data_IF_978514298546
#
_entry.id   IF_978514298546
#
_cell.length_a   1.000
_cell.length_b   1.000
_cell.length_c   1.000
_cell.angle_alpha   90.00
_cell.angle_beta   90.00
_cell.angle_gamma   90.00
#
_symmetry.space_group_name_H-M   'P 1'
#
loop_
_entity.id
_entity.type
_entity.pdbx_description
1 polymer ?
#
# COMPACT_ATOMS: atom_id res chain seq x y z
N UNK A 1 2.51 14.08 16.93
CA UNK A 1 1.29 15.54 16.65
C UNK A 1 1.24 15.00 15.21
N UNK A 2 -0.20 15.30 15.28
CA UNK A 2 -0.79 15.22 14.06
C UNK A 2 0.22 15.46 12.76
N UNK A 3 0.50 14.72 11.57
CA UNK A 3 1.20 15.13 10.82
C UNK A 3 0.34 16.12 9.50
N UNK A 4 0.59 17.44 8.98
CA UNK A 4 0.12 18.24 7.71
C UNK A 4 -0.59 17.00 6.84
N UNK A 5 -1.52 17.63 6.09
CA UNK A 5 -2.32 16.73 5.42
C UNK A 5 -2.73 17.64 4.61
N UNK A 6 -2.66 17.17 3.23
CA UNK A 6 -3.01 17.56 2.13
C UNK A 6 -3.62 16.51 0.88
N UNK A 7 -4.81 16.05 0.55
CA UNK A 7 -5.37 15.75 -0.81
C UNK A 7 -5.37 16.10 -1.58
N UNK A 8 -5.40 15.29 -2.75
CA UNK A 8 -4.97 15.36 -3.85
C UNK A 8 -5.99 14.71 -5.01
N UNK A 9 -6.43 15.02 -5.74
CA UNK A 9 -6.86 14.28 -6.87
C UNK A 9 -6.70 14.24 -8.38
N UNK A 10 -6.37 13.09 -8.75
CA UNK A 10 -5.99 13.24 -10.59
C UNK A 10 -7.66 12.74 -10.93
N UNK A 11 -7.95 14.26 -12.03
CA UNK A 11 -9.11 13.55 -12.83
C UNK A 11 -9.08 12.27 -14.04
N UNK A 12 -10.15 11.71 -14.72
CA UNK A 12 -9.76 11.05 -15.35
C UNK A 12 -8.96 12.01 -16.61
N UNK A 13 -8.23 11.27 -18.19
CA UNK A 13 -8.07 11.77 -19.21
C UNK A 13 -8.38 11.01 -20.42
N UNK A 14 -8.25 11.26 -21.83
CA UNK A 14 -8.38 10.68 -22.67
C UNK A 14 -7.43 9.25 -22.86
N UNK A 15 -6.48 8.78 -21.75
CA UNK A 15 -5.80 7.66 -21.73
C UNK A 15 -6.14 7.06 -20.62
N UNK A 16 -7.18 7.77 -19.49
CA UNK A 16 -7.38 6.66 -18.38
C UNK A 16 -8.76 7.48 -17.85
N UNK A 17 -9.75 6.46 -17.66
CA UNK A 17 -11.08 6.99 -17.35
C UNK A 17 -11.13 7.17 -15.64
N UNK A 18 -10.33 6.92 -15.03
CA UNK A 18 -10.53 6.61 -13.21
C UNK A 18 -9.96 7.44 -12.33
N UNK A 19 -10.72 8.50 -11.87
CA UNK A 19 -10.20 9.32 -10.97
C UNK A 19 -9.30 8.21 -9.54
N UNK A 20 -8.26 9.20 -9.50
CA UNK A 20 -7.18 8.84 -8.91
C UNK A 20 -6.76 9.86 -7.57
N UNK A 21 -7.39 9.01 -6.01
CA UNK A 21 -7.18 10.36 -4.92
C UNK A 21 -5.94 10.20 -4.54
N UNK A 22 -5.09 10.59 -3.66
CA UNK A 22 -3.91 10.12 -2.92
C UNK A 22 -4.03 11.41 -1.74
N UNK A 23 -3.36 11.31 -0.58
CA UNK A 23 -2.90 12.06 0.91
C UNK A 23 -1.51 12.04 0.91
N UNK A 24 -1.29 13.61 1.23
CA UNK A 24 0.03 14.13 1.22
C UNK A 24 0.81 13.96 2.72
N UNK A 25 1.12 13.93 3.08
CA UNK A 25 2.04 13.86 4.20
C UNK A 25 3.11 14.94 4.79
N UNK A 26 3.36 15.39 6.10
CA UNK A 26 4.35 15.90 6.40
C UNK A 26 4.52 16.29 7.76
N UNK A 27 5.59 16.51 8.15
CA UNK A 27 5.67 17.00 9.98
C UNK A 27 6.16 19.01 9.83
N UNK A 28 4.90 19.23 10.39
CA UNK A 28 5.05 21.19 10.78
C UNK A 28 6.27 21.04 11.21
N UNK A 29 6.84 20.39 12.02
CA UNK A 29 8.42 20.81 12.71
C UNK A 29 9.40 20.94 11.30
N UNK A 30 9.41 20.90 10.42
CA UNK A 30 9.92 21.45 9.61
C UNK A 30 9.36 21.90 8.37
N UNK A 31 10.08 23.05 7.35
CA UNK A 31 9.35 23.71 6.32
C UNK A 31 8.39 22.78 5.40
N UNK A 32 7.74 23.51 4.74
CA UNK A 32 6.36 22.67 4.03
C UNK A 32 7.27 22.36 2.92
N UNK A 33 7.37 20.85 2.71
CA UNK A 33 7.90 20.46 1.35
C UNK A 33 7.81 21.23 0.16
N UNK A 34 8.60 21.21 -0.93
CA UNK A 34 8.87 22.07 -1.64
C UNK A 34 9.01 24.01 -1.98
N UNK A 35 8.61 23.74 -0.18
CA UNK A 35 8.81 25.61 -0.18
C UNK A 35 10.55 26.15 -0.51
N UNK A 36 11.54 25.18 -0.59
CA UNK A 36 13.02 25.68 -0.47
C UNK A 36 13.47 24.63 -2.10
N UNK A 37 14.62 25.21 -2.27
CA UNK A 37 14.76 24.42 -4.04
C UNK A 37 15.82 23.45 -3.64
N UNK A 38 16.46 23.41 -1.86
CA UNK A 38 17.46 22.42 -1.96
C UNK A 38 16.27 21.16 -0.89
N UNK A 39 15.53 20.49 -1.76
CA UNK A 39 15.24 19.87 -0.75
C UNK A 39 16.02 18.28 -1.16
N UNK A 40 16.49 17.76 -0.58
CA UNK A 40 17.27 16.29 0.11
C UNK A 40 16.70 15.33 0.60
N UNK A 41 15.53 15.80 1.47
CA UNK A 41 14.97 14.71 2.10
C UNK A 41 14.53 13.01 1.48
N UNK A 42 14.13 11.74 1.47
CA UNK A 42 13.34 11.19 1.19
C UNK A 42 11.66 11.69 0.92
N UNK A 43 11.07 11.27 0.00
CA UNK A 43 9.70 10.71 -0.49
C UNK A 43 9.30 10.13 -0.50
N UNK A 44 8.49 9.60 0.15
CA UNK A 44 7.90 8.03 0.20
C UNK A 44 6.39 7.94 -0.32
N UNK A 45 6.56 6.86 -1.31
CA UNK A 45 5.18 6.68 -2.16
C UNK A 45 4.59 5.08 -1.28
N UNK A 46 3.17 5.33 -0.61
CA UNK A 46 2.77 4.27 -0.23
C UNK A 46 1.38 3.81 -1.06
N UNK A 47 1.75 2.45 -0.69
CA UNK A 47 0.56 1.37 -1.60
C UNK A 47 0.02 0.76 -0.46
N UNK A 48 -1.61 1.15 -0.51
CA UNK A 48 -2.45 0.14 0.05
C UNK A 48 -2.75 -1.34 0.10
N UNK A 49 -2.98 -1.99 0.73
CA UNK A 49 -3.71 -3.34 0.55
C UNK A 49 -4.90 -3.63 -0.14
N UNK A 50 -5.32 -4.44 -0.82
CA UNK A 50 -7.09 -4.95 -1.14
C UNK A 50 -7.62 -5.08 0.41
N UNK A 51 -8.59 -4.36 0.12
CA UNK A 51 -9.66 -4.24 1.15
C UNK A 51 -9.59 -3.04 2.30
N UNK A 52 -8.81 -2.23 1.98
CA UNK A 52 -7.93 -1.16 2.61
C UNK A 52 -7.70 0.09 1.76
N UNK A 53 -7.79 1.22 2.22
CA UNK A 53 -7.48 2.30 1.29
C UNK A 53 -6.47 3.54 2.32
N UNK A 54 -6.15 4.51 1.62
CA UNK A 54 -5.12 5.54 1.61
C UNK A 54 -4.54 5.66 2.97
N UNK A 55 -5.63 6.31 4.02
CA UNK A 55 -5.68 6.46 5.59
C UNK A 55 -5.31 5.54 6.14
N UNK A 56 -4.85 4.43 5.80
CA UNK A 56 -4.29 3.06 6.49
C UNK A 56 -2.99 3.40 6.91
N UNK A 57 -2.47 4.17 6.31
CA UNK A 57 -0.98 4.53 6.58
C UNK A 57 -0.54 5.66 7.64
N UNK A 58 -1.74 6.10 7.84
CA UNK A 58 -1.00 7.13 9.06
C UNK A 58 -1.11 6.97 10.24
N UNK A 59 -1.40 5.88 10.98
CA UNK A 59 -1.10 5.46 12.26
C UNK A 59 0.84 4.91 12.18
N UNK A 60 1.03 4.68 11.14
CA UNK A 60 2.53 4.22 10.60
C UNK A 60 3.62 5.30 10.47
N UNK A 61 2.95 6.35 9.68
CA UNK A 61 3.36 7.57 9.00
C UNK A 61 3.47 8.65 10.52
N UNK A 62 2.34 8.88 11.54
CA UNK A 62 3.06 9.59 12.73
C UNK A 62 3.76 8.57 13.23
N UNK A 63 3.57 7.42 13.98
CA UNK A 63 4.71 7.05 14.26
C UNK A 63 6.42 6.95 13.80
N UNK A 64 6.31 7.26 12.10
CA UNK A 64 7.62 6.95 11.52
C UNK A 64 8.03 8.29 11.69
N UNK A 65 6.90 9.59 11.18
CA UNK A 65 8.04 10.79 11.34
C UNK A 65 8.14 11.41 12.70
N UNK A 66 7.41 10.69 13.42
CA UNK A 66 7.75 10.96 15.09
C UNK A 66 9.36 10.50 15.76
N UNK A 67 9.51 9.40 14.99
CA UNK A 67 10.95 8.75 14.80
C UNK A 67 12.29 9.55 14.48
N UNK A 68 11.55 9.89 13.09
CA UNK A 68 12.57 10.87 12.07
C UNK A 68 12.82 12.40 12.73
N UNK A 69 11.94 12.85 13.34
CA UNK A 69 12.07 14.83 14.17
C UNK A 69 12.75 14.13 14.97
N UNK A 70 13.20 13.27 15.72
CA UNK A 70 13.89 13.01 17.30
C UNK A 70 15.10 12.41 17.01
N UNK A 71 15.73 12.31 15.26
CA UNK A 71 16.69 12.03 14.70
C UNK A 71 17.90 12.87 14.16
N UNK A 72 18.28 12.80 14.00
CA UNK A 72 19.48 13.41 12.98
C UNK A 72 20.48 12.43 11.89
N UNK A 73 19.98 11.48 11.65
CA UNK A 73 19.66 10.07 10.90
C UNK A 73 19.22 10.42 9.43
N UNK A 74 17.88 9.79 8.89
CA UNK A 74 17.64 9.80 7.50
C UNK A 74 16.34 10.91 7.77
N UNK A 75 16.04 12.12 6.59
CA UNK A 75 15.70 12.95 6.43
C UNK A 75 13.95 12.69 5.49
N UNK A 76 13.02 12.31 5.81
CA UNK A 76 11.73 12.11 5.19
C UNK A 76 11.06 13.51 4.97
N UNK A 77 11.10 14.27 3.82
CA UNK A 77 10.45 15.22 3.52
C UNK A 77 8.83 15.25 3.55
N UNK A 78 8.25 14.24 2.87
CA UNK A 78 6.95 14.15 2.73
C UNK A 78 6.80 12.44 2.06
N UNK A 79 5.21 12.31 2.96
CA UNK A 79 5.29 10.31 2.20
C UNK A 79 3.54 10.95 1.17
N UNK A 80 3.33 10.53 0.26
CA UNK A 80 2.24 10.40 -0.56
C UNK A 80 1.38 8.45 -0.06
N UNK A 81 0.21 8.73 0.12
CA UNK A 81 -0.48 7.54 -0.01
C UNK A 81 -1.23 7.44 -1.41
N UNK A 82 -0.95 6.96 -2.06
CA UNK A 82 -1.77 6.80 -3.68
C UNK A 82 -3.16 6.12 -3.38
N UNK A 83 -4.14 5.89 -3.96
CA UNK A 83 -5.41 5.06 -3.48
C UNK A 83 -5.25 4.18 -5.03
N UNK A 84 -6.03 2.60 -4.94
CA UNK A 84 -6.51 2.40 -5.66
C UNK A 84 -8.02 3.01 -6.49
N UNK A 85 -8.09 2.98 -7.73
CA UNK A 85 -9.54 3.54 -8.32
C UNK A 85 -10.59 2.81 -8.14
N UNK A 86 -10.79 1.54 -7.13
CA UNK A 86 -11.88 0.71 -6.88
C UNK A 86 -12.08 0.98 -5.16
N UNK A 87 -11.20 1.43 -4.69
CA UNK A 87 -10.86 1.30 -3.04
C UNK A 87 -11.32 3.05 -2.61
N UNK A 88 -11.97 3.29 -1.36
CA UNK A 88 -11.77 4.50 -0.97
C UNK A 88 -12.53 5.54 -1.51
N UNK A 89 -11.57 6.63 -1.21
CA UNK A 89 -12.50 8.10 -1.75
C UNK A 89 -12.53 7.68 -3.34
N UNK A 90 -11.62 7.32 -4.29
CA UNK A 90 -11.28 7.04 -5.60
C UNK A 90 -12.29 5.91 -5.73
N UNK A 91 -13.22 5.39 -5.51
CA UNK A 91 -14.21 4.14 -5.60
C UNK A 91 -15.59 5.39 -5.31
N UNK A 92 -15.31 5.72 -4.73
CA UNK A 92 -16.75 6.65 -4.83
C UNK A 92 -16.90 7.82 -5.98
N UNK A 93 -15.56 8.62 -6.02
CA UNK A 93 -15.24 9.58 -7.90
C UNK A 93 -16.04 8.49 -9.02
N UNK A 94 -14.93 7.13 -9.08
CA UNK A 94 -15.87 6.41 -10.05
C UNK A 94 -16.72 5.37 -9.89
N UNK A 95 -17.93 5.71 -9.23
CA UNK A 95 -19.02 4.78 -9.17
C UNK A 95 -19.78 4.27 -10.32
N UNK A 96 -19.88 5.15 -11.32
CA UNK A 96 -20.48 4.64 -12.26
C UNK A 96 -19.62 4.09 -13.58
N UNK A 97 -18.42 4.66 -13.49
CA UNK A 97 -17.23 3.93 -14.17
C UNK A 97 -17.06 2.30 -13.65
N UNK A 98 -16.97 1.74 -12.74
CA UNK A 98 -16.64 0.98 -11.65
C UNK A 98 -17.85 0.12 -12.36
N UNK A 99 -18.97 0.43 -12.74
CA UNK A 99 -20.14 -0.07 -12.74
C UNK A 99 -20.09 -0.95 -14.54
N UNK A 100 -19.50 -0.33 -15.12
CA UNK A 100 -19.16 -0.51 -16.75
C UNK A 100 -18.08 -1.58 -16.85
N UNK A 101 -18.36 -1.95 -17.92
CA UNK A 101 -17.37 -2.72 -18.63
C UNK A 101 -15.95 -1.61 -19.17
N UNK A 102 -14.42 -2.23 -18.91
CA UNK A 102 -14.34 -3.54 -18.42
C UNK A 102 -14.75 -3.40 -16.84
N UNK A 103 -14.26 -2.23 -15.94
CA UNK A 103 -14.01 -2.53 -14.49
C UNK A 103 -14.75 -3.20 -13.83
N UNK A 104 -16.23 -3.50 -14.09
CA UNK A 104 -17.37 -4.18 -13.54
C UNK A 104 -17.19 -5.72 -13.40
N UNK A 105 -16.03 -6.32 -14.40
CA UNK A 105 -15.26 -7.52 -14.40
C UNK A 105 -14.16 -7.79 -13.75
N UNK A 106 -13.31 -6.59 -14.14
CA UNK A 106 -11.76 -7.14 -13.78
C UNK A 106 -11.04 -5.56 -13.52
N UNK A 107 -10.63 -5.64 -12.20
CA UNK A 107 -9.44 -5.11 -11.94
C UNK A 107 -8.95 -5.46 -10.59
N UNK A 108 -7.61 -5.26 -11.11
CA UNK A 108 -6.31 -5.71 -10.70
C UNK A 108 -4.96 -5.60 -10.07
N UNK A 109 -4.21 -6.10 -9.91
CA UNK A 109 -2.85 -5.40 -9.51
C UNK A 109 -2.55 -4.27 -10.52
N UNK A 110 -2.63 -4.40 -11.46
CA UNK A 110 -1.68 -3.84 -12.69
C UNK A 110 -2.58 -2.49 -12.99
N UNK A 111 -3.93 -2.68 -13.02
CA UNK A 111 -4.60 -1.66 -12.96
C UNK A 111 -4.50 -0.41 -12.04
N UNK A 112 -4.12 -0.68 -10.71
CA UNK A 112 -3.89 0.27 -9.63
C UNK A 112 -2.38 0.49 -9.66
N UNK A 113 -1.40 -0.18 -10.50
CA UNK A 113 -0.38 0.01 -10.66
C UNK A 113 -0.45 1.40 -11.81
N UNK A 114 -1.00 1.22 -13.00
CA UNK A 114 -1.19 1.81 -14.05
C UNK A 114 -1.76 3.39 -13.10
N UNK A 115 -2.77 3.21 -12.55
CA UNK A 115 -3.11 4.79 -12.05
C UNK A 115 -2.27 5.14 -11.21
N UNK A 116 -1.22 4.29 -10.30
CA UNK A 116 -0.50 4.58 -9.34
C UNK A 116 0.36 5.66 -10.22
N UNK A 117 1.48 5.03 -11.12
CA UNK A 117 2.24 5.30 -12.00
C UNK A 117 1.62 6.56 -12.70
N UNK A 118 0.62 6.64 -13.12
CA UNK A 118 -0.01 8.06 -13.81
C UNK A 118 -0.37 9.58 -12.83
N UNK A 119 -0.64 8.62 -11.87
CA UNK A 119 -0.54 9.99 -10.26
C UNK A 119 0.81 10.38 -10.36
N UNK A 120 1.60 9.27 -10.40
CA UNK A 120 3.36 9.85 -10.04
C UNK A 120 3.97 10.81 -10.84
N UNK A 121 3.34 10.41 -11.98
CA UNK A 121 4.06 10.76 -13.57
C UNK A 121 3.24 12.45 -13.54
N UNK A 122 2.28 12.64 -13.66
CA UNK A 122 1.92 13.58 -14.08
C UNK A 122 1.79 15.10 -12.87
N UNK A 123 2.77 14.60 -12.09
CA UNK A 123 2.91 15.33 -10.89
C UNK A 123 4.21 15.83 -10.91
N UNK A 124 4.33 17.79 -10.74
CA UNK A 124 5.43 18.15 -10.78
C UNK A 124 6.30 18.03 -9.42
N UNK A 125 5.67 17.60 -8.16
CA UNK A 125 5.96 17.06 -6.52
C UNK A 125 7.26 15.39 -6.56
N UNK A 126 6.65 14.91 -7.53
CA UNK A 126 7.59 13.61 -8.58
C UNK A 126 8.79 13.80 -9.57
N UNK A 127 8.62 15.25 -10.16
CA UNK A 127 9.68 15.30 -10.93
C UNK A 127 10.75 15.18 -10.56
N UNK A 128 11.84 14.74 -12.24
CA UNK A 128 12.88 14.23 -11.93
C UNK A 128 14.10 15.25 -11.90
N UNK A 129 13.82 16.28 -11.21
CA UNK A 129 14.83 17.31 -10.23
C UNK A 129 15.85 16.10 -9.99
N UNK A 130 17.18 16.00 -10.21
CA UNK A 130 18.33 14.81 -9.83
C UNK A 130 18.56 14.84 -8.12
N UNK A 131 17.18 15.80 -7.20
CA UNK A 131 17.65 15.84 -5.93
C UNK A 131 17.00 15.19 -4.63
N UNK A 132 15.74 14.81 -5.74
CA UNK A 132 14.25 13.35 -5.12
C UNK A 132 14.41 12.51 -5.08
N UNK A 133 14.14 11.81 -3.76
CA UNK A 133 14.77 10.46 -3.73
C UNK A 133 13.54 9.70 -3.30
N UNK A 134 13.02 9.44 -4.20
CA UNK A 134 11.55 8.51 -4.34
C UNK A 134 12.05 7.24 -3.58
N UNK A 135 11.16 6.99 -2.21
CA UNK A 135 11.00 5.16 -1.83
C UNK A 135 9.96 5.00 -2.19
N UNK A 136 9.19 3.55 -2.80
CA UNK A 136 8.09 3.33 -3.13
C UNK A 136 8.28 1.80 -1.83
N UNK A 137 7.04 2.35 -1.20
CA UNK A 137 6.43 1.03 -0.28
C UNK A 137 5.03 0.70 -0.27
N UNK A 138 4.81 -0.63 -0.36
CA UNK A 138 3.54 -1.49 0.02
C UNK A 138 3.25 -2.01 0.33
N UNK A 139 2.13 -2.68 0.63
CA UNK A 139 1.90 -3.59 1.45
C UNK A 139 0.97 -4.73 0.67
N UNK A 140 0.53 -5.98 0.86
CA UNK A 140 -0.01 -7.16 -0.23
C UNK A 140 -0.28 -6.65 -1.26
N UNK A 141 -0.99 -6.28 -1.63
CA UNK A 141 -1.15 -6.08 -3.14
C UNK A 141 -0.50 -4.93 -3.34
N UNK A 142 -0.94 -3.63 -2.49
CA UNK A 142 0.24 -2.59 -2.71
C UNK A 142 1.67 -3.01 -2.74
N UNK A 143 2.28 -4.13 -2.30
CA UNK A 143 3.68 -4.72 -2.37
C UNK A 143 3.46 -5.25 -3.62
N UNK A 144 2.43 -5.60 -4.54
CA UNK A 144 2.67 -5.83 -5.67
C UNK A 144 2.92 -4.86 -6.59
N UNK A 145 2.29 -3.48 -5.95
CA UNK A 145 1.72 -2.53 -6.98
C UNK A 145 3.31 -1.72 -6.93
N UNK A 146 3.84 -1.68 -5.87
CA UNK A 146 5.23 -0.99 -5.49
C UNK A 146 6.39 -1.66 -6.55
N UNK A 147 6.57 -2.83 -6.98
CA UNK A 147 7.24 -3.32 -7.57
C UNK A 147 6.59 -2.99 -9.01
N UNK A 148 5.22 -3.38 -9.90
CA UNK A 148 4.93 -3.39 -11.00
C UNK A 148 5.13 -1.82 -11.61
N UNK A 149 4.82 -0.91 -10.64
CA UNK A 149 5.38 0.72 -11.04
C UNK A 149 6.64 1.06 -11.60
N UNK A 150 7.58 -0.07 -11.63
CA UNK A 150 8.99 -0.24 -11.54
C UNK A 150 9.23 -0.35 -12.93
N UNK A 151 8.00 -1.10 -13.92
CA UNK A 151 8.24 -1.37 -15.29
C UNK A 151 7.11 -0.88 -16.25
N UNK A 152 6.55 -0.22 -15.99
CA UNK A 152 5.88 0.82 -16.44
C UNK A 152 6.24 2.36 -16.64
N UNK A 153 6.12 2.71 -18.19
CA UNK A 153 6.61 3.18 -18.91
C UNK A 153 5.78 4.85 -19.15
N UNK A 154 6.19 5.88 -18.68
CA UNK A 154 7.93 6.19 -19.03
C UNK A 154 8.20 5.98 -17.80
N UNK A 155 9.38 5.54 -17.18
CA UNK A 155 10.29 4.73 -16.43
C UNK A 155 10.27 5.99 -15.14
N UNK A 156 10.01 5.57 -13.58
CA UNK A 156 9.71 6.68 -12.84
C UNK A 156 10.88 6.27 -12.24
N UNK A 157 12.33 7.16 -11.37
CA UNK A 157 13.01 7.18 -11.15
C UNK A 157 13.50 6.71 -9.28
N UNK A 158 12.60 5.29 -8.58
CA UNK A 158 13.12 4.95 -7.42
C UNK A 158 14.34 5.02 -6.80
N UNK A 159 14.30 4.72 -5.39
CA UNK A 159 15.94 4.68 -5.14
C UNK A 159 15.94 3.17 -4.47
N UNK A 160 14.82 2.88 -4.00
CA UNK A 160 14.42 1.59 -3.57
C UNK A 160 12.85 1.43 -3.40
N UNK A 161 12.60 -0.18 -2.74
CA UNK A 161 11.54 -0.38 -2.51
C UNK A 161 11.37 -0.84 -1.85
N UNK A 162 10.30 -1.18 -0.47
CA UNK A 162 10.23 -1.77 0.71
C UNK A 162 9.00 -2.63 0.20
N UNK A 163 8.80 -3.63 -0.01
CA UNK A 163 7.81 -4.85 -0.12
C UNK A 163 7.00 -5.31 1.16
N UNK A 164 6.40 -5.09 1.63
CA UNK A 164 5.27 -5.84 3.13
C UNK A 164 4.91 -6.77 2.98
N UNK A 165 4.97 -8.12 2.87
CA UNK A 165 3.78 -9.31 2.63
C UNK A 165 3.27 -9.38 1.71
N UNK A 166 3.94 -9.31 0.08
CA UNK A 166 3.78 -9.05 -1.17
C UNK A 166 2.64 -10.60 -1.85
N UNK A 167 1.74 -9.98 -2.29
CA UNK A 167 0.74 -11.27 -2.72
C UNK A 167 1.42 -11.94 -4.12
N UNK A 168 2.95 -12.58 -3.97
CA UNK A 168 3.48 -13.28 -4.83
C UNK A 168 4.24 -14.54 -4.54
N UNK A 169 3.76 -15.29 -5.42
CA UNK A 169 3.56 -16.69 -4.98
C UNK A 169 4.81 -17.50 -5.69
N UNK A 170 5.95 -17.21 -5.65
CA UNK A 170 6.92 -18.16 -6.44
C UNK A 170 6.72 -20.07 -5.90
N UNK A 171 5.98 -21.23 -6.67
CA UNK A 171 5.68 -22.10 -6.75
C UNK A 171 4.87 -23.00 -6.92
N UNK A 172 3.25 -22.18 -7.75
CA UNK A 172 2.57 -22.46 -8.75
C UNK A 172 1.36 -22.60 -7.96
N UNK A 173 0.20 -22.47 -8.84
CA UNK A 173 -1.42 -21.94 -9.06
C UNK A 173 -2.01 -22.56 -7.95
N UNK A 174 -1.91 -24.08 -7.49
CA UNK A 174 -2.44 -24.53 -6.57
C UNK A 174 -2.75 -23.43 -5.63
N UNK A 175 -1.73 -23.64 -4.46
CA UNK A 175 -1.99 -22.52 -2.91
C UNK A 175 -2.45 -21.19 -3.75
N UNK A 176 -2.80 -20.91 -4.76
CA UNK A 176 -2.93 -19.68 -4.82
C UNK A 176 -4.49 -19.98 -5.15
N UNK A 177 -5.01 -20.84 -6.06
CA UNK A 177 -6.44 -20.92 -5.86
C UNK A 177 -7.34 -21.28 -4.81
N UNK A 178 -6.67 -22.04 -3.84
CA UNK A 178 -6.73 -22.43 -2.55
C UNK A 178 -7.12 -21.07 -1.75
N UNK A 179 -6.12 -20.55 -1.64
CA UNK A 179 -6.17 -18.46 -1.64
C UNK A 179 -7.41 -17.82 -1.80
N UNK A 180 -7.17 -17.83 -2.68
CA UNK A 180 -8.13 -17.03 -3.56
C UNK A 180 -9.91 -17.55 -3.13
N UNK A 181 -9.84 -19.00 -3.41
CA UNK A 181 -11.55 -19.44 -2.82
C UNK A 181 -11.70 -18.70 -1.19
N UNK A 182 -10.65 -19.29 -0.30
CA UNK A 182 -10.81 -18.60 1.21
C UNK A 182 -11.38 -17.19 0.86
N UNK A 183 -10.54 -16.01 -0.19
CA UNK A 183 -10.92 -14.86 0.59
C UNK A 183 -11.89 -14.20 -0.20
N UNK A 184 -12.31 -15.03 -1.13
CA UNK A 184 -13.88 -14.63 -1.92
C UNK A 184 -14.51 -15.14 -1.17
N UNK A 185 -15.12 -16.10 -0.26
CA UNK A 185 -15.51 -16.87 0.23
C UNK A 185 -15.88 -15.71 1.64
N UNK A 186 -14.83 -15.24 2.28
CA UNK A 186 -14.44 -14.13 3.13
C UNK A 186 -15.34 -12.90 2.75
N UNK A 187 -15.31 -12.36 1.82
CA UNK A 187 -16.02 -11.15 0.80
C UNK A 187 -17.18 -11.50 0.33
N UNK A 188 -17.74 -12.58 0.47
CA UNK A 188 -19.62 -13.01 -0.14
C UNK A 188 -19.78 -13.10 1.39
N UNK A 189 -19.61 -13.24 2.24
CA UNK A 189 -19.97 -13.44 3.79
C UNK A 189 -19.86 -12.31 4.52
N UNK A 190 -18.81 -11.45 4.33
CA UNK A 190 -19.05 -10.07 4.81
C UNK A 190 -19.98 -9.26 5.24
N UNK A 191 -19.81 -8.51 6.28
CA UNK A 191 -21.26 -7.74 6.24
C UNK A 191 -20.84 -6.18 5.54
N UNK A 192 -21.91 -5.64 4.41
CA UNK A 192 -21.72 -4.31 3.71
C UNK A 192 -22.26 -3.29 3.85
N UNK A 193 -23.63 -3.83 4.64
CA UNK A 193 -24.87 -2.92 5.11
C UNK A 193 -25.14 -2.28 6.51
N UNK A 194 -25.42 -1.04 7.24
CA UNK A 194 -25.21 -0.81 8.37
C UNK A 194 -26.19 0.18 8.28
N UNK A 195 -27.22 0.49 9.19
CA UNK A 195 -28.04 1.59 9.40
C UNK A 195 -27.62 2.68 9.75
N UNK A 196 -26.42 2.95 10.73
CA UNK A 196 -25.69 4.05 11.28
C UNK A 196 -24.30 3.33 11.00
N UNK A 197 -23.00 4.57 11.70
CA UNK A 197 -22.03 4.36 11.54
C UNK A 197 -21.62 3.46 12.94
N UNK A 198 -22.18 3.93 14.18
CA UNK A 198 -22.28 3.38 15.22
C UNK A 198 -22.29 1.66 15.21
N UNK A 199 -23.57 1.00 14.42
CA UNK A 199 -23.48 0.05 14.09
C UNK A 199 -22.57 -0.87 13.24
N UNK A 200 -21.92 0.29 12.57
CA UNK A 200 -20.81 -0.30 11.85
C UNK A 200 -19.57 -0.75 12.41
N UNK A 201 -19.31 0.23 13.82
CA UNK A 201 -18.51 -0.18 14.74
C UNK A 201 -18.44 -0.94 15.49
N UNK A 202 -19.26 -0.99 16.06
CA UNK A 202 -20.25 -2.43 16.82
C UNK A 202 -19.88 -3.51 16.26
N UNK A 203 -20.12 -3.62 14.80
CA UNK A 203 -20.03 -4.87 14.06
C UNK A 203 -18.92 -5.21 13.89
N UNK A 204 -17.84 -5.06 13.56
CA UNK A 204 -16.29 -4.92 13.57
C UNK A 204 -16.00 -5.58 14.45
N UNK A 205 -15.61 -7.11 14.36
CA UNK A 205 -15.08 -8.34 15.29
C UNK A 205 -14.31 -8.25 15.96
N UNK A 206 -13.21 -6.79 15.61
CA UNK A 206 -11.85 -5.75 16.64
C UNK A 206 -11.92 -5.03 17.67
N UNK A 207 -13.50 -5.25 18.26
CA UNK A 207 -13.47 -4.42 19.74
C UNK A 207 -13.81 -5.17 20.87
N UNK A 208 -12.77 -5.76 21.42
CA UNK A 208 -12.32 -5.98 22.65
C UNK A 208 -13.16 -7.48 23.31
N UNK A 209 -14.27 -8.16 22.55
CA UNK A 209 -14.91 -9.32 22.82
C UNK A 209 -14.40 -10.39 22.79
N UNK A 210 -13.60 -10.21 22.27
CA UNK A 210 -12.35 -11.73 22.11
C UNK A 210 -11.12 -11.25 21.86
N UNK A 211 -10.47 -11.19 23.16
CA UNK A 211 -8.90 -10.83 23.40
C UNK A 211 -8.10 -11.97 22.71
N UNK A 212 -8.78 -13.35 22.48
CA UNK A 212 -7.79 -14.01 21.47
C UNK A 212 -7.12 -14.08 20.09
N UNK A 213 -7.99 -13.06 19.62
CA UNK A 213 -8.64 -12.74 17.93
C UNK A 213 -7.92 -11.54 17.75
N UNK A 214 -6.55 -11.84 16.98
CA UNK A 214 -5.64 -10.77 16.58
C UNK A 214 -6.59 -9.52 16.32
N UNK A 215 -6.29 -8.25 16.80
CA UNK A 215 -6.81 -7.04 16.89
C UNK A 215 -6.09 -5.87 16.25
N UNK A 216 -6.83 -5.32 15.14
CA UNK A 216 -5.74 -4.16 14.70
C UNK A 216 -5.73 -3.17 15.37
N UNK A 217 -4.63 -2.48 15.70
CA UNK A 217 -4.20 -1.12 16.53
C UNK A 217 -5.15 -0.37 16.68
N UNK A 218 -6.07 0.11 17.74
CA UNK A 218 -6.98 1.33 17.69
C UNK A 218 -7.22 2.03 16.59
N UNK A 219 -6.14 2.77 16.29
CA UNK A 219 -6.18 3.76 15.68
C UNK A 219 -6.71 3.31 14.04
N UNK A 220 -5.95 2.45 13.67
CA UNK A 220 -6.87 1.71 12.19
C UNK A 220 -7.97 1.61 12.09
N UNK A 221 -8.60 1.01 13.76
CA UNK A 221 -10.18 0.54 13.19
C UNK A 221 -11.14 1.77 13.38
N UNK A 222 -10.98 3.12 13.50
CA UNK A 222 -11.51 4.09 13.08
C UNK A 222 -10.88 4.80 11.92
N UNK A 223 -10.23 4.18 11.20
CA UNK A 223 -9.83 4.72 9.78
C UNK A 223 -10.46 3.33 8.86
N UNK A 224 -10.28 2.45 8.55
CA UNK A 224 -11.02 1.58 8.11
C UNK A 224 -12.40 2.07 7.74
N UNK A 225 -13.35 2.53 8.79
CA UNK A 225 -14.81 2.59 8.71
C UNK A 225 -14.86 4.29 7.74
N UNK A 226 -14.52 3.89 6.84
CA UNK A 226 -14.90 5.30 5.80
C UNK A 226 -15.91 4.91 4.89
N UNK A 227 -16.94 5.03 5.90
CA UNK A 227 -18.13 4.57 5.46
C UNK A 227 -19.06 5.72 4.18
N UNK A 228 -19.89 5.53 3.52
CA UNK A 228 -20.55 6.49 2.49
C UNK A 228 -21.80 5.72 2.64
N UNK A 229 -22.85 6.81 2.88
CA UNK A 229 -24.37 6.48 2.41
C UNK A 229 -25.06 6.03 1.55
N UNK A 230 -25.52 5.00 1.10
CA UNK A 230 -25.96 4.22 0.18
C UNK A 230 -27.61 4.13 0.11
N UNK A 231 -28.14 3.79 -1.13
CA UNK A 231 -29.58 3.60 -0.86
C UNK A 231 -29.80 2.34 -1.64
N UNK A 232 -30.60 1.25 -1.04
CA UNK A 232 -31.10 0.08 -1.61
C UNK A 232 -32.14 0.37 -2.47
N UNK A 233 -32.88 -0.89 -3.15
CA UNK A 233 -33.54 -1.10 -4.21
C UNK A 233 -34.99 -0.45 -3.75
N UNK A 234 -35.09 -1.24 -2.36
CA UNK A 234 -36.88 -0.61 -1.96
C UNK A 234 -36.66 1.02 -1.26
N UNK A 235 -35.82 1.57 -1.39
CA UNK A 235 -35.48 2.92 -1.06
C UNK A 235 -34.40 3.09 0.44
N UNK A 236 -34.53 1.97 1.63
CA UNK A 236 -33.84 2.11 2.43
C UNK A 236 -32.62 2.73 2.60
N UNK A 237 -32.20 3.67 3.17
CA UNK A 237 -30.95 4.32 3.58
C UNK A 237 -29.73 3.73 4.88
N UNK A 238 -28.90 3.50 3.93
CA UNK A 238 -27.59 2.57 4.81
C UNK A 238 -26.80 3.13 4.59
N UNK A 239 -25.52 2.62 5.69
CA UNK A 239 -23.94 2.70 5.30
C UNK A 239 -23.22 1.68 4.73
N UNK A 240 -22.38 1.75 3.99
CA UNK A 240 -21.47 0.84 3.23
C UNK A 240 -19.85 1.06 3.44
N UNK A 241 -18.90 0.47 2.88
CA UNK A 241 -17.37 0.76 2.29
C UNK A 241 -17.60 1.27 1.18
N UNK A 242 -17.03 2.20 0.94
CA UNK A 242 -16.85 2.81 -0.43
C UNK A 242 -16.24 1.94 -1.55
N UNK A 243 -15.33 0.69 -0.79
CA UNK A 243 -14.83 -0.46 -1.79
C UNK A 243 -16.02 -1.78 -1.72
N UNK A 244 -16.66 -1.59 -3.25
CA UNK A 244 -18.00 -2.52 -2.86
C UNK A 244 -17.39 -4.21 -2.77
N UNK A 245 -18.15 -5.06 -2.28
CA UNK A 245 -17.82 -6.46 -2.16
C UNK A 245 -17.81 -7.23 -3.43
N UNK A 246 -17.96 -6.68 -5.20
CA UNK A 246 -17.68 -6.72 -6.25
C UNK A 246 -16.64 -6.47 -6.59
N UNK A 247 -16.39 -5.33 -6.25
CA UNK A 247 -14.62 -4.44 -6.68
C UNK A 247 -13.64 -4.70 -5.73
N UNK A 248 -13.76 -5.17 -3.89
CA UNK A 248 -13.20 -6.53 -3.46
C UNK A 248 -12.51 -7.82 -4.18
N UNK A 249 -14.23 -8.44 -4.97
CA UNK A 249 -13.43 -9.55 -5.15
C UNK A 249 -12.59 -9.73 -6.54
N UNK A 250 -12.97 -8.42 -7.42
CA UNK A 250 -12.60 -8.21 -8.79
C UNK A 250 -10.82 -8.55 -8.24
N UNK A 251 -10.26 -7.49 -7.46
CA UNK A 251 -9.13 -7.53 -7.19
C UNK A 251 -8.52 -9.36 -6.87
N UNK A 252 -9.31 -10.05 -6.06
CA UNK A 252 -8.57 -11.25 -6.10
C UNK A 252 -9.01 -12.24 -6.84
N UNK A 253 -9.95 -12.20 -7.83
CA UNK A 253 -10.52 -12.65 -9.27
C UNK A 253 -8.81 -12.46 -10.24
N UNK A 254 -8.28 -11.38 -9.85
CA UNK A 254 -6.78 -11.45 -10.57
C UNK A 254 -6.31 -12.40 -10.76
N UNK A 255 -5.96 -13.68 -11.62
CA UNK A 255 -4.57 -14.46 -11.86
C UNK A 255 -3.64 -14.23 -12.23
N UNK A 256 -3.72 -13.08 -12.90
CA UNK A 256 -2.20 -12.39 -13.81
C UNK A 256 -1.35 -11.93 -12.77
N UNK A 257 -1.84 -11.14 -12.09
CA UNK A 257 -1.21 -10.41 -10.71
C UNK A 257 0.09 -11.11 -10.24
N UNK A 258 -0.01 -12.17 -9.47
CA UNK A 258 1.03 -12.78 -9.06
C UNK A 258 2.18 -13.05 -9.88
N UNK A 259 2.01 -13.59 -11.10
CA UNK A 259 2.88 -13.68 -12.46
C UNK A 259 3.62 -12.83 -12.46
N UNK A 260 2.86 -11.96 -13.10
CA UNK A 260 3.85 -10.54 -14.08
C UNK A 260 4.63 -10.02 -12.40
N UNK A 261 4.10 -9.96 -11.64
CA UNK A 261 4.73 -9.28 -10.08
C UNK A 261 6.05 -10.01 -10.04
N UNK A 262 5.93 -11.63 -10.11
CA UNK A 262 7.23 -12.24 -9.98
C UNK A 262 8.31 -12.23 -11.48
N UNK A 263 8.25 -11.98 -12.14
CA UNK A 263 8.74 -11.60 -13.26
C UNK A 263 9.29 -10.44 -13.06
N UNK A 264 8.43 -8.80 -12.73
CA UNK A 264 9.11 -7.65 -12.99
C UNK A 264 9.78 -7.75 -11.22
N UNK A 265 9.63 -8.52 -10.09
CA UNK A 265 10.72 -8.75 -9.17
C UNK A 265 12.31 -9.13 -10.04
N UNK A 266 12.01 -10.58 -10.30
CA UNK A 266 13.44 -10.62 -11.17
C UNK A 266 14.09 -9.55 -12.00
N UNK A 267 13.72 -8.81 -12.71
CA UNK A 267 14.10 -7.52 -13.47
C UNK A 267 14.37 -6.71 -12.81
N UNK A 268 13.39 -5.93 -11.46
CA UNK A 268 13.79 -4.67 -11.32
C UNK A 268 14.93 -4.95 -9.72
N UNK A 269 15.24 -5.99 -9.39
CA UNK A 269 15.82 -6.43 -7.99
C UNK A 269 16.97 -6.14 -8.13
N UNK A 270 17.51 -6.26 -9.61
CA UNK A 270 19.45 -6.22 -10.73
C UNK A 270 19.57 -4.37 -10.42
N UNK A 271 18.41 -3.81 -10.42
CA UNK A 271 18.61 -2.06 -10.52
C UNK A 271 18.65 -1.17 -10.03
N UNK A 272 17.46 -1.66 -8.58
CA UNK A 272 17.09 -1.11 -7.58
C UNK A 272 16.94 -1.76 -6.53
N UNK A 273 17.33 -1.04 -5.25
CA UNK A 273 17.55 -2.27 -4.13
C UNK A 273 15.92 -2.13 -3.61
N UNK A 274 15.99 -3.58 -3.29
CA UNK A 274 14.55 -4.46 -2.92
C UNK A 274 14.96 -4.91 -1.64
N UNK A 275 13.43 -4.29 -0.61
CA UNK A 275 13.59 -4.73 0.55
C UNK A 275 12.71 -5.09 1.14
N UNK A 276 12.52 -6.54 1.20
CA UNK A 276 11.68 -7.50 1.95
C UNK A 276 10.87 -7.56 3.47
N UNK A 277 9.55 -7.54 3.81
CA UNK A 277 9.42 -7.23 5.04
C UNK A 277 8.21 -8.40 5.56
N UNK A 278 8.71 -8.94 6.28
CA UNK A 278 7.55 -10.02 6.89
C UNK A 278 6.92 -10.02 8.15
N UNK A 279 5.55 -10.69 8.28
CA UNK A 279 5.32 -10.88 9.50
C UNK A 279 5.75 -12.28 10.28
N UNK A 280 6.25 -12.86 11.57
CA UNK A 280 6.83 -13.68 12.21
C UNK A 280 5.38 -14.77 11.88
N UNK A 281 4.45 -14.30 11.81
CA UNK A 281 3.03 -15.39 12.15
C UNK A 281 2.50 -15.76 10.77
N UNK A 282 2.65 -17.05 10.44
CA UNK A 282 2.04 -17.50 9.04
C UNK A 282 0.81 -17.83 9.01
N UNK A 283 0.04 -16.43 8.56
CA UNK A 283 -1.44 -16.94 9.02
C UNK A 283 -1.99 -17.16 7.53
N UNK A 284 -1.61 -15.92 6.67
CA UNK A 284 -2.53 -15.91 5.34
C UNK A 284 -1.63 -16.50 3.95
N UNK A 285 -0.29 -16.50 4.55
CA UNK A 285 1.15 -16.84 3.61
C UNK A 285 1.68 -18.30 4.28
N UNK A 286 1.94 -19.05 3.38
CA UNK A 286 2.79 -20.08 4.27
C UNK A 286 4.26 -19.83 4.42
N UNK A 287 4.80 -20.58 5.58
CA UNK A 287 6.07 -20.53 5.97
C UNK A 287 7.17 -20.73 4.41
N UNK A 288 6.79 -21.70 3.74
CA UNK A 288 7.49 -22.33 2.72
C UNK A 288 7.23 -21.25 1.47
N UNK A 289 6.06 -20.47 1.04
CA UNK A 289 6.17 -19.26 0.27
C UNK A 289 7.15 -18.32 0.74
N UNK A 290 6.98 -18.04 1.67
CA UNK A 290 7.97 -16.89 2.17
C UNK A 290 9.40 -17.23 2.32
N UNK A 291 9.40 -18.13 2.41
CA UNK A 291 11.04 -18.67 2.64
C UNK A 291 11.38 -18.81 0.77
N UNK A 292 10.65 -19.44 0.09
CA UNK A 292 10.77 -19.13 -1.28
C UNK A 292 10.97 -17.88 -2.21
N UNK A 293 9.95 -16.70 -1.67
CA UNK A 293 9.96 -15.59 -1.78
C UNK A 293 11.37 -14.85 -1.41
N UNK A 294 11.96 -15.11 -0.12
CA UNK A 294 12.75 -14.27 0.38
C UNK A 294 14.17 -14.93 -0.18
N UNK A 295 14.37 -16.26 -0.72
CA UNK A 295 15.15 -16.74 -1.11
C UNK A 295 16.07 -16.18 -2.32
N UNK A 296 16.67 -16.52 -3.12
CA UNK A 296 17.16 -16.01 -4.41
C UNK A 296 16.70 -16.66 -5.17
N UNK A 297 16.21 -16.02 -6.75
CA UNK A 297 15.70 -16.93 -7.63
C UNK A 297 16.36 -17.50 -8.79
N UNK A 298 16.14 -18.26 -9.19
CA UNK A 298 17.07 -19.02 -10.46
C UNK A 298 17.20 -18.51 -11.40
N UNK A 299 16.23 -16.97 -11.92
CA UNK A 299 15.82 -15.96 -12.18
C UNK A 299 16.40 -14.58 -12.18
N UNK A 300 17.31 -14.74 -11.05
CA UNK A 300 18.08 -13.74 -10.70
C UNK A 300 17.40 -12.47 -9.56
N UNK A 301 16.39 -12.79 -8.98
CA UNK A 301 15.51 -12.00 -8.01
C UNK A 301 16.80 -11.99 -6.63
N UNK A 302 17.01 -10.58 -6.41
CA UNK A 302 18.20 -10.30 -4.68
C UNK A 302 16.94 -9.45 -4.09
N UNK A 303 17.14 -9.51 -3.02
CA UNK A 303 16.50 -8.72 -2.38
C UNK A 303 17.77 -7.86 -1.74
N UNK A 304 18.26 -6.65 -1.12
CA UNK A 304 19.26 -5.91 -0.34
C UNK A 304 19.23 -6.14 1.16
N UNK A 305 18.01 -6.20 1.61
CA UNK A 305 17.33 -6.68 2.83
C UNK A 305 15.97 -7.44 3.06
N UNK A 306 16.09 -8.56 3.71
CA UNK A 306 14.76 -9.38 4.17
C UNK A 306 14.81 -9.39 5.82
N UNK A 307 13.36 -8.45 6.34
CA UNK A 307 13.14 -8.17 7.60
C UNK A 307 11.89 -8.66 8.21
N UNK A 308 11.70 -9.76 9.49
CA UNK A 308 10.77 -10.27 10.11
C UNK A 308 10.19 -9.57 11.11
N UNK A 309 9.56 -9.26 11.12
CA UNK A 309 8.57 -8.48 12.24
C UNK A 309 7.96 -9.59 13.31
N UNK A 310 8.35 -9.53 14.41
CA UNK A 310 7.78 -10.27 15.51
C UNK A 310 6.42 -10.32 16.19
N UNK A 311 5.63 -10.92 16.65
CA UNK A 311 4.27 -11.41 17.00
C UNK A 311 2.83 -10.86 15.59
N UNK A 312 3.07 -10.64 14.60
CA UNK A 312 2.39 -10.25 13.63
C UNK A 312 2.49 -11.09 12.44
N UNK A 313 1.30 -11.25 11.79
CA UNK A 313 1.28 -11.69 10.66
C UNK A 313 1.19 -11.14 9.49
N UNK A 314 0.70 -11.38 8.46
CA UNK A 314 0.21 -10.63 7.14
C UNK A 314 -0.15 -9.13 7.23
N UNK A 315 -1.21 -8.79 8.03
CA UNK A 315 -1.74 -7.78 8.35
C UNK A 315 -0.74 -6.28 8.83
N UNK A 316 0.44 -6.59 8.81
CA UNK A 316 1.30 -5.51 9.51
C UNK A 316 0.79 -3.76 10.31
N UNK A 317 0.62 -3.24 8.71
CA UNK A 317 0.63 -1.87 9.15
C UNK A 317 -0.71 -1.74 10.18
N UNK A 318 -1.77 -2.58 9.70
CA UNK A 318 -3.33 -2.61 10.65
C UNK A 318 -2.70 -3.23 12.04
N UNK A 319 -1.95 -4.18 12.38
CA UNK A 319 -2.30 -4.95 13.44
C UNK A 319 -0.79 -4.09 14.28
N UNK A 320 0.53 -3.93 13.78
CA UNK A 320 1.55 -3.27 14.30
C UNK A 320 1.71 -1.86 13.82
N UNK A 321 1.16 -1.16 13.58
CA UNK A 321 1.85 0.43 12.54
C UNK A 321 3.04 0.82 13.25
N UNK A 322 3.01 0.86 14.50
CA UNK A 322 4.31 1.56 15.46
C UNK A 322 5.79 0.56 14.80
N UNK A 323 5.42 -1.15 15.32
CA UNK A 323 6.76 -1.14 15.09
C UNK A 323 6.88 -1.73 13.29
N UNK A 324 5.96 -1.57 12.69
CA UNK A 324 6.27 -1.13 10.95
C UNK A 324 7.14 0.08 11.42
N UNK A 325 7.09 0.90 11.50
CA UNK A 325 7.37 2.42 11.83
C UNK A 325 8.69 2.51 12.46
N UNK A 326 9.25 1.40 13.43
CA UNK A 326 10.38 1.65 13.55
C UNK A 326 11.01 0.63 12.47
N UNK A 327 10.58 -0.49 11.38
CA UNK A 327 11.55 -1.38 10.51
C UNK A 327 11.64 -0.25 9.09
N UNK A 328 10.43 0.45 8.97
CA UNK A 328 10.73 1.18 8.19
C UNK A 328 11.85 2.57 8.35
N UNK A 329 11.95 2.89 9.91
CA UNK A 329 12.98 4.29 10.31
C UNK A 329 14.53 3.12 10.28
N UNK A 330 14.48 1.74 10.66
CA UNK A 330 16.31 1.51 10.69
C UNK A 330 15.89 0.98 9.10
N UNK A 331 15.89 0.60 8.22
CA UNK A 331 15.96 0.50 6.76
C UNK A 331 16.50 1.76 6.11
N UNK A 332 15.65 3.30 6.35
CA UNK A 332 15.80 4.34 5.48
C UNK A 332 17.09 4.45 6.10
N UNK A 333 17.48 4.56 7.48
CA UNK A 333 18.58 5.20 8.11
C UNK A 333 19.99 4.07 7.64
N UNK A 334 19.46 3.15 7.21
CA UNK A 334 20.87 2.11 6.63
C UNK A 334 21.12 2.56 5.33
N UNK A 335 19.78 2.86 4.26
CA UNK A 335 19.92 3.40 2.97
C UNK A 335 20.84 4.51 3.07
N UNK A 336 20.93 5.42 4.12
CA UNK A 336 21.17 6.87 4.10
C UNK A 336 22.68 6.62 3.71
N UNK A 337 23.03 5.52 5.20
CA UNK A 337 24.45 5.44 5.39
C UNK A 337 25.12 4.60 4.42
N UNK A 338 25.03 3.91 3.69
CA UNK A 338 25.63 3.28 2.61
C UNK A 338 25.65 4.05 1.38
N UNK A 339 25.00 5.43 1.17
CA UNK A 339 25.08 6.20 0.30
C UNK A 339 26.38 7.05 0.61
N UNK A 340 26.50 7.82 1.92
CA UNK A 340 27.37 8.57 2.34
C UNK A 340 29.02 7.80 2.09
N UNK A 341 28.98 6.83 2.16
CA UNK A 341 30.29 5.40 1.97
C UNK A 341 30.43 5.86 0.42
N UNK A 342 30.04 5.84 -0.35
CA UNK A 342 30.22 5.29 -1.56
C UNK A 342 30.35 7.46 -1.94
N UNK A 343 30.13 8.23 -1.67
CA UNK A 343 30.44 9.46 -2.07
C UNK A 343 31.73 10.11 -1.31
N UNK A 344 32.01 9.45 -0.45
CA UNK A 344 33.94 9.49 -0.03
C UNK A 344 35.06 8.66 -0.86
N UNK A 345 34.71 7.30 -1.59
CA UNK A 345 35.68 6.74 -1.96
C UNK A 345 35.47 7.20 -3.51
N UNK A 346 35.01 8.14 -4.01
CA UNK A 346 35.36 9.28 -5.34
C UNK A 346 35.25 10.58 -4.79
#
# INVERSE_FOLDING_TARGET
>A
MPLCVESAVLPPDSTYSLYVTAKRYWSDTRPKPHSTPKCTGLTLVLFHATSFHKEMWEPCLEALFALVDKSKGVLIEEAWSIESPNHGESAVLNVETLRQSPFSEQFGVLGYATAAHRFIYSRAEFSHSQRRRLVAIGHSAGGNVSVLVQALAPLIQFRSVIVIEPMAFPGGDQFLEELRGRLLHTVRKRRDRWSSREEARMSLPWHGRFPERRCWHPRIVDLYLALIPARGSDGDRYFTLACTKAQEANMYLDEKGSPIVLEVLDQVSSRIPLHLVLGEVKNFISAEIHATLASPSPNGRKWASVTTVPGVGHLIPQEQPDSLANVLFQLMNQMSATTALYQHKL
#
